data_IF_074857514101
#
_entry.id   IF_074857514101
#
_cell.length_a   1.000
_cell.length_b   1.000
_cell.length_c   1.000
_cell.angle_alpha   90.00
_cell.angle_beta   90.00
_cell.angle_gamma   90.00
#
_symmetry.space_group_name_H-M   'P 1'
#
loop_
_entity.id
_entity.type
_entity.pdbx_description
1 polymer ?
#
# COMPACT_ATOMS: atom_id res chain seq x y z
N UNK A 1 -6.47 36.72 4.95
CA UNK A 1 -6.91 36.82 6.68
C UNK A 1 -7.88 35.27 6.55
N UNK A 2 -8.49 34.75 5.54
CA UNK A 2 -9.20 34.00 5.21
C UNK A 2 -8.48 32.57 5.63
N UNK A 3 -6.84 32.89 4.66
CA UNK A 3 -6.17 31.86 4.90
C UNK A 3 -5.15 31.69 6.35
N UNK A 4 -5.08 33.01 6.68
CA UNK A 4 -4.69 32.98 8.34
C UNK A 4 -5.27 32.43 9.41
N UNK A 5 -7.15 32.32 9.04
CA UNK A 5 -7.99 31.62 10.05
C UNK A 5 -8.04 30.60 9.85
N UNK A 6 -7.89 29.69 8.19
CA UNK A 6 -8.45 28.45 7.95
C UNK A 6 -6.90 27.69 8.23
N UNK A 7 -5.51 28.20 8.52
CA UNK A 7 -4.19 27.43 9.03
C UNK A 7 -4.14 27.56 11.06
N UNK A 8 -5.22 28.30 11.22
CA UNK A 8 -5.20 28.38 13.15
C UNK A 8 -5.95 27.63 13.40
N UNK A 9 -7.20 27.23 12.27
CA UNK A 9 -8.98 26.47 12.93
C UNK A 9 -7.91 24.98 12.83
N UNK A 10 -7.24 24.62 12.05
CA UNK A 10 -6.67 23.17 11.46
C UNK A 10 -5.64 22.31 11.69
N UNK A 11 -4.76 23.58 12.61
CA UNK A 11 -3.77 22.95 13.49
C UNK A 11 -4.24 22.62 14.66
N UNK A 12 -5.51 22.85 15.36
CA UNK A 12 -6.38 22.63 16.52
C UNK A 12 -6.73 21.38 16.20
N UNK A 13 -6.95 20.54 15.11
CA UNK A 13 -7.09 19.21 14.84
C UNK A 13 -6.16 18.35 15.38
N UNK A 14 -6.43 17.46 15.96
CA UNK A 14 -5.10 16.61 16.00
C UNK A 14 -4.95 15.42 15.55
N UNK A 15 -3.80 14.99 14.97
CA UNK A 15 -3.90 14.47 14.34
C UNK A 15 -3.82 12.81 14.45
N UNK A 16 -3.58 12.59 15.98
CA UNK A 16 -3.80 11.35 16.60
C UNK A 16 -5.89 10.66 16.54
N UNK A 17 -6.28 12.21 16.43
CA UNK A 17 -7.92 12.25 16.28
C UNK A 17 -8.59 11.94 15.00
N UNK A 18 -7.89 12.74 14.23
CA UNK A 18 -7.71 12.52 12.65
C UNK A 18 -7.68 10.80 12.18
N UNK A 19 -6.54 10.31 12.84
CA UNK A 19 -5.82 8.69 11.97
C UNK A 19 -7.12 7.85 12.99
N UNK A 20 -7.83 8.41 14.32
CA UNK A 20 -8.75 7.54 14.79
C UNK A 20 -10.09 7.61 14.22
N UNK A 21 -10.34 8.43 13.59
CA UNK A 21 -11.87 8.57 12.94
C UNK A 21 -11.49 8.21 11.21
N UNK A 22 -10.31 8.33 10.88
CA UNK A 22 -9.85 7.66 9.50
C UNK A 22 -10.02 6.37 8.99
N UNK A 23 -9.47 5.55 11.15
CA UNK A 23 -9.92 4.00 11.01
C UNK A 23 -11.48 3.29 10.81
N UNK A 24 -11.64 4.52 11.98
CA UNK A 24 -13.34 4.52 11.80
C UNK A 24 -14.40 4.34 10.51
N UNK A 25 -13.87 5.52 9.77
CA UNK A 25 -14.61 5.62 8.24
C UNK A 25 -14.23 4.91 7.66
N UNK A 26 -13.12 3.86 7.25
CA UNK A 26 -12.20 3.01 6.85
C UNK A 26 -13.32 1.55 6.76
N UNK A 27 -13.32 1.11 8.21
CA UNK A 27 -14.10 -0.34 8.69
C UNK A 27 -15.58 0.36 8.15
N UNK A 28 -16.32 1.79 8.71
CA UNK A 28 -17.81 1.64 8.20
C UNK A 28 -17.86 1.76 6.73
N UNK A 29 -16.87 2.16 6.20
CA UNK A 29 -17.39 2.66 4.58
C UNK A 29 -17.15 1.17 3.92
N UNK A 30 -15.61 0.29 4.34
CA UNK A 30 -15.82 -1.12 4.21
C UNK A 30 -16.78 -1.46 3.89
N UNK A 31 -17.55 -1.67 5.21
CA UNK A 31 -18.97 -2.21 5.69
C UNK A 31 -20.15 -2.05 4.70
N UNK A 32 -20.10 -0.71 4.33
CA UNK A 32 -21.08 -0.05 3.17
C UNK A 32 -20.93 -0.85 2.29
N UNK A 33 -19.73 -0.82 1.84
CA UNK A 33 -19.77 -1.31 0.48
C UNK A 33 -20.05 -2.66 0.17
N UNK A 34 -20.02 -3.23 1.21
CA UNK A 34 -20.92 -4.78 1.38
C UNK A 34 -22.06 -4.66 1.65
N UNK A 35 -22.65 -3.90 1.89
CA UNK A 35 -24.20 -3.66 2.37
C UNK A 35 -24.40 -3.17 0.96
N UNK A 36 -23.78 -1.92 0.07
CA UNK A 36 -24.30 -1.34 -1.12
C UNK A 36 -24.41 -2.30 -2.36
N UNK A 37 -23.73 -3.39 -2.51
CA UNK A 37 -23.21 -4.23 -3.11
C UNK A 37 -24.97 -5.10 -3.37
N UNK A 38 -25.78 -4.90 -2.32
CA UNK A 38 -26.53 -5.70 -2.18
C UNK A 38 -27.69 -5.16 -2.86
N UNK A 39 -27.62 -3.99 -2.57
CA UNK A 39 -28.76 -3.05 -3.11
C UNK A 39 -28.61 -1.88 -4.34
N UNK A 40 -27.09 -1.33 -4.62
CA UNK A 40 -26.77 -0.55 -6.06
C UNK A 40 -26.41 -1.12 -6.84
N UNK A 41 -25.69 -2.35 -7.12
CA UNK A 41 -25.09 -2.67 -8.48
C UNK A 41 -25.85 -3.47 -9.12
N UNK A 42 -25.90 -3.62 -9.95
CA UNK A 42 -25.96 -4.42 -11.41
C UNK A 42 -25.68 -5.50 -10.99
N UNK A 43 -26.52 -6.40 -11.67
CA UNK A 43 -26.24 -7.85 -11.65
C UNK A 43 -25.12 -7.70 -13.20
N UNK A 44 -23.85 -7.88 -12.51
CA UNK A 44 -23.00 -8.39 -13.94
C UNK A 44 -23.20 -9.46 -14.24
N UNK A 45 -22.80 -9.78 -15.68
CA UNK A 45 -22.49 -11.49 -16.09
C UNK A 45 -20.79 -10.94 -15.99
N UNK A 46 -20.37 -11.86 -14.87
CA UNK A 46 -19.33 -12.09 -15.30
C UNK A 46 -18.45 -12.59 -16.57
N UNK A 47 -17.41 -12.70 -17.00
CA UNK A 47 -17.42 -13.48 -17.94
C UNK A 47 -16.29 -14.67 -17.62
N UNK A 48 -16.62 -15.69 -18.00
CA UNK A 48 -15.86 -17.10 -17.87
C UNK A 48 -14.39 -17.21 -18.75
N UNK A 49 -14.19 -17.83 -17.59
CA UNK A 49 -12.51 -17.98 -18.02
C UNK A 49 -12.34 -18.67 -19.22
N UNK A 50 -11.32 -18.05 -20.49
CA UNK A 50 -11.25 -18.87 -21.66
C UNK A 50 -10.56 -19.85 -21.19
N UNK A 51 -10.31 -21.40 -22.06
CA UNK A 51 -9.61 -22.12 -22.14
C UNK A 51 -7.65 -21.69 -22.53
N UNK A 52 -7.08 -22.68 -21.68
CA UNK A 52 -5.18 -21.95 -21.76
C UNK A 52 -4.78 -20.91 -21.55
N UNK A 53 -5.63 -19.89 -21.04
CA UNK A 53 -5.77 -18.34 -20.04
C UNK A 53 -5.07 -18.62 -18.79
N UNK A 54 -4.07 -18.17 -18.54
CA UNK A 54 -3.33 -18.49 -17.68
C UNK A 54 -3.94 -17.54 -16.40
N UNK A 55 -4.15 -16.14 -16.56
CA UNK A 55 -4.36 -15.34 -15.93
C UNK A 55 -6.05 -15.14 -16.82
N UNK A 56 -7.17 -14.75 -15.68
CA UNK A 56 -8.08 -14.07 -15.99
C UNK A 56 -8.99 -12.92 -14.95
N UNK A 57 -8.63 -11.79 -15.20
CA UNK A 57 -9.71 -10.85 -14.40
C UNK A 57 -11.32 -10.87 -14.50
N UNK A 58 -12.28 -11.61 -14.08
CA UNK A 58 -12.88 -11.76 -13.94
C UNK A 58 -14.33 -10.64 -13.77
N UNK A 59 -13.73 -9.31 -13.55
CA UNK A 59 -14.77 -8.20 -13.02
C UNK A 59 -14.33 -7.68 -14.45
N UNK A 60 -14.52 -8.06 -15.54
CA UNK A 60 -14.50 -7.04 -16.67
C UNK A 60 -15.69 -7.08 -17.29
N UNK A 61 -16.11 -5.94 -18.08
CA UNK A 61 -17.11 -5.64 -18.49
C UNK A 61 -17.04 -6.42 -19.82
N UNK A 62 -18.28 -6.88 -20.41
CA UNK A 62 -18.45 -8.00 -21.27
C UNK A 62 -18.51 -6.84 -23.20
N UNK A 63 -19.28 -5.34 -22.24
CA UNK A 63 -18.88 -4.87 -23.47
C UNK A 63 -19.19 -3.24 -22.75
N UNK A 64 -17.19 -2.84 -22.53
CA UNK A 64 -16.76 -1.75 -21.89
C UNK A 64 -17.41 -0.82 -22.88
N UNK A 65 -18.20 0.43 -22.75
CA UNK A 65 -18.55 1.77 -23.93
C UNK A 65 -17.31 2.70 -23.11
N UNK A 66 -16.86 3.24 -24.28
CA UNK A 66 -16.44 4.96 -23.87
C UNK A 66 -16.68 5.68 -22.64
N UNK A 67 -18.52 6.28 -21.74
CA UNK A 67 -18.80 6.57 -20.89
C UNK A 67 -17.76 5.78 -19.70
N UNK A 68 -18.17 4.23 -19.67
CA UNK A 68 -17.45 3.89 -18.67
C UNK A 68 -15.92 3.85 -18.62
N UNK A 69 -15.24 4.10 -19.47
CA UNK A 69 -14.15 4.49 -19.53
C UNK A 69 -13.37 5.38 -18.93
N UNK A 70 -13.90 6.66 -19.62
CA UNK A 70 -13.98 8.32 -19.17
C UNK A 70 -13.73 7.88 -17.88
N UNK A 71 -15.24 7.57 -17.01
CA UNK A 71 -15.47 7.42 -15.82
C UNK A 71 -14.28 6.90 -15.17
N UNK A 72 -13.79 5.83 -15.25
CA UNK A 72 -13.02 5.33 -14.90
C UNK A 72 -11.51 5.70 -14.51
N UNK A 73 -11.11 6.08 -15.69
CA UNK A 73 -9.80 6.92 -15.79
C UNK A 73 -9.90 8.36 -15.55
N UNK A 74 -11.06 9.07 -15.98
CA UNK A 74 -11.18 10.60 -15.61
C UNK A 74 -11.01 10.73 -13.99
N UNK A 75 -11.75 9.87 -13.70
CA UNK A 75 -11.62 9.98 -11.76
C UNK A 75 -10.42 9.27 -11.49
N UNK A 76 -9.58 8.27 -11.53
CA UNK A 76 -8.07 7.88 -11.32
C UNK A 76 -7.44 9.00 -11.45
N UNK A 77 -7.36 9.78 -13.55
CA UNK A 77 -6.37 10.97 -12.72
C UNK A 77 -6.49 12.33 -12.36
N UNK A 78 -8.15 12.25 -11.93
CA UNK A 78 -8.43 13.69 -11.03
C UNK A 78 -8.05 13.08 -9.48
N UNK A 79 -8.30 12.24 -9.17
CA UNK A 79 -7.91 11.71 -8.11
C UNK A 79 -6.31 11.74 -7.32
N UNK A 80 -5.71 11.25 -8.61
CA UNK A 80 -4.07 11.33 -8.66
C UNK A 80 -3.18 12.74 -8.54
N UNK A 81 -4.09 13.51 -9.62
CA UNK A 81 -3.45 15.09 -9.95
C UNK A 81 -3.93 15.47 -8.44
N UNK A 82 -4.99 15.42 -7.84
CA UNK A 82 -5.46 16.23 -6.84
C UNK A 82 -4.44 15.71 -5.33
N UNK A 83 -3.94 14.45 -5.29
CA UNK A 83 -3.01 14.22 -4.37
C UNK A 83 -1.74 14.54 -4.51
N UNK A 84 -1.18 14.54 -5.77
CA UNK A 84 0.03 15.03 -6.37
C UNK A 84 0.45 16.40 -5.92
N UNK A 85 -0.99 17.26 -6.46
CA UNK A 85 -0.91 18.67 -6.31
C UNK A 85 -0.51 18.97 -4.72
N UNK A 86 -1.40 18.14 -3.80
CA UNK A 86 -1.14 18.64 -2.41
C UNK A 86 0.14 18.20 -1.47
N UNK A 87 0.44 17.13 -1.97
CA UNK A 87 1.97 16.62 -2.05
C UNK A 87 3.21 17.69 -1.86
N UNK A 88 2.94 18.11 -3.26
CA UNK A 88 3.66 19.40 -3.63
C UNK A 88 3.88 20.70 -3.47
N UNK A 89 2.45 20.80 -3.07
CA UNK A 89 2.14 21.91 -2.00
C UNK A 89 2.65 21.96 -0.61
N UNK A 90 2.70 20.93 -0.01
CA UNK A 90 3.11 20.38 0.99
C UNK A 90 5.10 21.05 1.04
N UNK A 91 5.18 20.09 -0.21
CA UNK A 91 6.81 19.87 -0.13
C UNK A 91 7.96 21.57 -0.47
N UNK A 92 7.14 22.17 -0.82
CA UNK A 92 7.05 23.93 -0.73
C UNK A 92 7.02 24.38 0.01
N UNK A 93 6.11 24.23 0.82
CA UNK A 93 6.02 25.00 2.08
C UNK A 93 7.12 24.46 3.66
N UNK A 94 8.03 23.17 3.28
CA UNK A 94 8.70 22.54 4.07
C UNK A 94 8.47 22.48 5.89
N UNK A 95 6.86 22.25 5.66
CA UNK A 95 6.97 22.22 7.17
C UNK A 95 7.37 21.57 8.39
N UNK A 96 6.99 21.93 9.68
CA UNK A 96 8.11 20.91 10.61
C UNK A 96 6.46 19.84 10.85
N UNK A 97 7.09 18.42 11.44
CA UNK A 97 6.47 17.04 11.49
C UNK A 97 5.50 18.36 13.48
N UNK A 98 3.91 18.04 12.92
CA UNK A 98 3.10 18.65 14.07
C UNK A 98 1.99 17.19 14.84
N UNK A 99 1.63 17.72 15.85
CA UNK A 99 0.97 16.82 16.69
C UNK A 99 -0.84 17.25 15.76
N UNK A 100 -0.93 18.21 15.57
CA UNK A 100 -1.64 19.11 14.29
C UNK A 100 -1.88 18.90 13.09
N UNK A 101 -2.71 18.82 12.74
CA UNK A 101 -3.16 18.77 10.81
C UNK A 101 -2.33 20.27 10.01
N UNK A 102 -1.75 19.74 9.09
CA UNK A 102 -1.80 21.06 8.22
C UNK A 102 -2.91 21.16 7.34
N UNK A 103 -3.11 22.67 6.23
CA UNK A 103 -4.60 22.46 5.66
C UNK A 103 -4.38 21.58 4.14
N UNK A 104 -2.73 21.19 3.85
CA UNK A 104 -2.55 20.09 3.03
C UNK A 104 -3.14 18.62 3.68
N UNK A 105 -3.17 18.58 4.74
CA UNK A 105 -3.90 17.28 5.27
C UNK A 105 -5.40 16.91 5.20
N UNK A 106 -5.67 17.97 5.52
CA UNK A 106 -7.52 18.45 5.33
C UNK A 106 -7.48 18.02 3.96
N UNK A 107 -7.01 18.58 3.01
CA UNK A 107 -7.33 18.67 1.58
C UNK A 107 -7.04 17.34 1.18
N UNK A 108 -5.59 16.64 1.67
CA UNK A 108 -6.07 15.37 1.52
C UNK A 108 -7.23 14.28 1.83
N UNK A 109 -7.63 14.11 3.03
CA UNK A 109 -8.26 13.41 3.40
C UNK A 109 -9.62 14.19 2.38
N UNK A 110 -10.37 15.59 2.43
CA UNK A 110 -11.21 15.49 2.14
C UNK A 110 -11.84 14.78 0.30
N UNK A 111 -9.94 15.08 -0.29
CA UNK A 111 -10.13 14.62 -1.83
C UNK A 111 -10.37 13.04 -1.71
N UNK A 112 -10.09 11.99 -0.55
CA UNK A 112 -9.90 10.78 -0.71
C UNK A 112 -11.22 10.31 0.02
N UNK A 113 -11.91 11.40 0.84
CA UNK A 113 -13.35 11.07 0.97
C UNK A 113 -14.12 10.94 -0.30
N UNK A 114 -14.03 12.28 -1.49
CA UNK A 114 -14.86 12.70 -2.50
C UNK A 114 -14.27 11.44 -3.20
N UNK A 115 -13.54 11.36 -3.76
CA UNK A 115 -13.09 10.27 -4.88
C UNK A 115 -13.58 8.55 -4.82
N UNK A 116 -13.60 8.00 -3.22
CA UNK A 116 -13.89 7.36 -2.41
C UNK A 116 -15.39 7.17 -2.75
N UNK A 117 -15.79 8.06 -2.66
CA UNK A 117 -17.65 7.89 -2.61
C UNK A 117 -17.79 7.96 -3.75
N UNK A 118 -16.96 8.89 -4.88
CA UNK A 118 -17.04 9.12 -6.53
C UNK A 118 -17.28 7.35 -7.00
N UNK A 119 -15.95 6.58 -6.29
CA UNK A 119 -15.62 5.45 -7.15
C UNK A 119 -16.54 4.61 -7.14
N UNK A 120 -17.05 4.57 -5.48
CA UNK A 120 -18.41 3.92 -5.75
C UNK A 120 -19.96 3.96 -6.29
N UNK A 121 -20.09 5.40 -6.64
CA UNK A 121 -21.04 5.80 -7.43
C UNK A 121 -20.62 5.21 -8.55
N UNK A 122 -19.74 5.34 -9.46
CA UNK A 122 -19.27 4.71 -10.50
C UNK A 122 -19.19 3.46 -10.85
N UNK A 123 -19.18 2.81 -9.63
CA UNK A 123 -19.06 1.42 -9.90
C UNK A 123 -20.61 0.80 -10.02
N UNK A 124 -21.51 1.79 -9.08
CA UNK A 124 -23.10 1.52 -9.13
C UNK A 124 -23.72 1.93 -10.46
N UNK A 125 -23.30 3.03 -11.18
CA UNK A 125 -23.37 3.55 -12.58
C UNK A 125 -22.87 2.27 -13.69
N UNK A 126 -21.97 2.39 -13.77
CA UNK A 126 -20.88 1.58 -14.95
C UNK A 126 -19.92 0.63 -14.82
N UNK A 127 -19.80 -0.01 -13.08
CA UNK A 127 -19.06 -0.87 -13.23
C UNK A 127 -18.24 -1.27 -13.77
N UNK A 128 -17.01 -0.19 -13.89
CA UNK A 128 -15.68 -0.33 -14.11
C UNK A 128 -14.85 -0.16 -13.31
N UNK A 129 -13.32 -0.24 -13.66
CA UNK A 129 -12.00 -0.29 -13.38
C UNK A 129 -10.72 -0.24 -14.32
N UNK A 130 -9.57 0.30 -13.97
CA UNK A 130 -8.55 -0.10 -14.85
C UNK A 130 -7.75 -1.19 -15.46
N UNK A 131 -8.34 -2.23 -14.55
CA UNK A 131 -8.12 -3.25 -15.11
C UNK A 131 -8.63 -4.34 -16.33
N UNK A 132 -9.46 -3.54 -16.97
CA UNK A 132 -10.25 -3.31 -17.99
C UNK A 132 -9.01 -3.16 -19.07
N UNK A 133 -8.11 -2.38 -19.28
CA UNK A 133 -7.24 -1.49 -20.45
C UNK A 133 -5.42 -1.65 -19.70
N UNK A 134 -5.23 -2.40 -18.64
CA UNK A 134 -4.33 -2.38 -17.66
C UNK A 134 -3.62 -4.12 -17.66
N UNK A 135 -2.56 -4.26 -18.12
CA UNK A 135 -2.42 -5.52 -17.41
C UNK A 135 -2.14 -6.26 -15.60
N UNK A 136 -2.46 -7.22 -15.31
CA UNK A 136 -3.06 -7.57 -14.05
C UNK A 136 -0.85 -7.15 -12.95
N UNK A 137 0.02 -7.23 -14.47
CA UNK A 137 1.39 -7.33 -13.81
C UNK A 137 1.63 -6.08 -13.32
N UNK A 138 1.08 -4.82 -14.03
CA UNK A 138 1.28 -3.25 -13.18
C UNK A 138 1.06 -3.33 -11.85
N UNK A 139 -0.25 -3.71 -11.34
CA UNK A 139 -0.85 -3.82 -10.47
C UNK A 139 0.32 -4.14 -9.50
N UNK A 140 0.49 -6.03 -9.62
CA UNK A 140 1.39 -6.71 -9.01
C UNK A 140 2.56 -5.63 -8.88
N UNK A 141 3.46 -5.41 -9.84
CA UNK A 141 4.58 -4.65 -9.86
C UNK A 141 4.52 -3.51 -8.96
N UNK A 142 3.34 -2.63 -8.54
CA UNK A 142 3.16 -1.58 -8.29
C UNK A 142 3.34 -1.76 -6.76
N UNK A 143 2.79 -2.85 -6.29
CA UNK A 143 2.76 -2.90 -4.90
C UNK A 143 3.82 -3.65 -4.52
N UNK A 144 5.13 -4.41 -4.83
CA UNK A 144 5.64 -5.33 -5.04
C UNK A 144 7.32 -4.33 -4.56
N UNK A 145 7.12 -3.19 -5.82
CA UNK A 145 7.61 -1.82 -5.48
C UNK A 145 7.64 -1.28 -4.01
N UNK A 146 6.78 -0.61 -3.56
CA UNK A 146 5.84 -0.23 -2.37
C UNK A 146 6.65 -1.00 -1.06
N UNK A 147 6.23 -2.21 -1.21
CA UNK A 147 6.84 -2.70 -0.11
C UNK A 147 8.27 -3.05 0.17
N UNK A 148 9.15 -3.21 -1.26
CA UNK A 148 10.78 -3.02 -0.44
C UNK A 148 11.05 -1.86 -0.48
N UNK A 149 10.58 -0.47 -0.91
CA UNK A 149 10.69 0.56 -1.20
C UNK A 149 10.77 1.26 0.43
N UNK A 150 9.73 0.65 1.03
CA UNK A 150 9.15 1.06 2.44
C UNK A 150 10.19 0.26 3.23
N UNK A 151 10.89 -1.16 3.23
CA UNK A 151 12.09 -1.81 3.62
C UNK A 151 13.57 -1.03 3.61
N UNK A 152 13.80 -0.24 2.40
CA UNK A 152 14.89 0.58 2.02
C UNK A 152 14.26 1.90 3.11
N UNK A 153 13.59 2.27 3.07
CA UNK A 153 13.20 3.91 4.15
C UNK A 153 13.62 3.19 5.70
N UNK A 154 12.86 2.86 5.83
CA UNK A 154 12.93 2.03 7.08
C UNK A 154 14.22 1.30 8.05
N UNK A 155 15.06 1.11 6.70
CA UNK A 155 16.08 0.50 7.61
C UNK A 155 16.99 1.25 8.41
N UNK A 156 16.72 3.08 8.35
CA UNK A 156 17.81 3.45 9.21
C UNK A 156 16.81 3.13 10.45
N UNK A 157 15.63 3.04 10.97
CA UNK A 157 14.25 3.48 11.84
C UNK A 157 15.04 1.58 12.61
N UNK A 158 14.88 0.70 11.95
CA UNK A 158 14.36 -0.44 12.21
C UNK A 158 15.46 -1.57 12.05
N UNK A 159 16.51 -1.10 11.02
CA UNK A 159 17.05 -2.25 10.49
C UNK A 159 16.59 -3.09 9.54
N UNK A 160 17.41 -3.77 8.58
CA UNK A 160 16.63 -4.94 7.45
C UNK A 160 17.21 -6.13 8.54
N UNK A 161 17.86 -6.73 8.99
CA UNK A 161 17.78 -7.86 9.21
C UNK A 161 18.14 -8.03 11.08
N UNK A 162 17.23 -8.44 11.61
CA UNK A 162 17.43 -8.33 12.89
C UNK A 162 17.69 -7.20 13.98
N UNK A 163 16.93 -6.18 13.55
CA UNK A 163 17.49 -4.80 14.17
C UNK A 163 18.78 -3.83 13.52
N UNK A 164 19.50 -4.91 12.15
CA UNK A 164 20.75 -4.59 11.98
C UNK A 164 20.70 -3.82 10.90
N UNK A 165 21.13 -2.63 10.76
CA UNK A 165 21.28 -1.37 9.97
C UNK A 165 21.79 -1.73 8.63
N UNK A 166 21.49 -1.54 7.04
CA UNK A 166 22.80 -2.17 6.13
C UNK A 166 23.11 -0.68 5.31
N UNK A 167 24.16 0.12 5.79
CA UNK A 167 24.41 1.34 5.49
C UNK A 167 24.17 1.75 4.22
N UNK A 168 24.41 1.06 3.24
CA UNK A 168 24.46 1.55 2.34
C UNK A 168 23.44 1.55 1.39
N UNK A 169 22.17 0.48 2.26
CA UNK A 169 20.42 1.02 2.17
C UNK A 169 20.26 1.94 2.34
N UNK A 170 20.67 2.33 3.45
CA UNK A 170 20.40 3.55 4.17
C UNK A 170 20.78 4.79 3.45
N UNK A 171 21.95 4.82 2.56
CA UNK A 171 22.21 5.81 1.87
C UNK A 171 21.61 6.15 0.62
N UNK A 172 21.06 4.97 -0.10
CA UNK A 172 20.49 4.80 -1.26
C UNK A 172 18.96 5.73 -1.10
N UNK A 173 18.81 5.43 0.38
CA UNK A 173 17.28 5.32 0.65
C UNK A 173 16.68 7.37 0.84
N UNK A 174 18.08 7.66 0.95
CA UNK A 174 18.03 9.27 1.23
C UNK A 174 16.90 9.99 0.36
N UNK A 175 17.51 9.77 -1.23
CA UNK A 175 16.84 10.39 -2.34
C UNK A 175 15.53 9.82 -2.15
N UNK A 176 15.07 8.55 -2.06
CA UNK A 176 13.82 7.84 -2.16
C UNK A 176 12.72 8.53 -0.98
N UNK A 177 13.25 9.24 0.19
CA UNK A 177 12.28 9.90 1.16
C UNK A 177 11.80 11.20 1.06
N UNK A 178 12.55 11.81 -0.04
CA UNK A 178 11.81 13.22 -0.63
C UNK A 178 10.51 12.98 -2.08
N UNK A 179 10.90 11.94 -2.14
CA UNK A 179 9.83 11.11 -3.71
C UNK A 179 8.93 10.07 -3.32
N UNK A 180 9.27 9.59 -2.08
CA UNK A 180 8.19 8.20 -2.18
C UNK A 180 6.80 9.03 -1.84
N UNK A 181 6.48 10.07 -1.39
CA UNK A 181 4.94 10.24 -1.37
C UNK A 181 4.08 10.00 -2.38
N UNK A 182 4.84 10.26 -3.96
CA UNK A 182 4.15 10.56 -4.99
C UNK A 182 4.30 9.45 -5.44
N UNK A 183 5.18 8.57 -5.14
CA UNK A 183 5.16 7.18 -6.01
C UNK A 183 3.83 6.38 -5.24
N UNK A 184 3.78 6.84 -3.39
CA UNK A 184 3.00 5.67 -2.53
C UNK A 184 1.59 6.09 -2.96
N UNK A 185 1.39 7.47 -3.08
CA UNK A 185 0.14 8.35 -3.82
C UNK A 185 -0.33 7.32 -4.72
N UNK A 186 0.44 7.10 -6.12
CA UNK A 186 -0.01 6.42 -7.48
C UNK A 186 -0.28 5.32 -7.05
N UNK A 187 1.15 4.51 -6.49
CA UNK A 187 0.43 2.91 -6.07
C UNK A 187 -0.50 2.50 -5.73
N UNK A 188 -0.89 3.53 -4.22
CA UNK A 188 -2.41 3.20 -3.77
C UNK A 188 -3.53 2.97 -4.47
N UNK A 189 -2.91 4.62 -4.91
CA UNK A 189 -4.49 5.45 -5.85
C UNK A 189 -4.97 4.08 -7.01
N UNK A 190 -3.43 3.53 -7.77
CA UNK A 190 -3.85 2.92 -8.73
C UNK A 190 -4.35 1.87 -8.32
N UNK A 191 -3.83 1.29 -7.25
CA UNK A 191 -4.75 -0.07 -7.01
C UNK A 191 -6.00 -0.05 -6.64
N UNK A 192 -6.51 1.39 -5.83
CA UNK A 192 -7.77 1.51 -5.19
C UNK A 192 -8.60 1.66 -6.48
N UNK A 193 -8.09 2.00 -7.64
CA UNK A 193 -8.96 2.50 -8.93
C UNK A 193 -8.89 1.07 -9.71
N UNK A 194 -8.00 -0.17 -9.57
CA UNK A 194 -7.76 -0.85 -10.54
C UNK A 194 -9.17 -2.00 -10.26
N UNK A 195 -9.72 -2.13 -9.48
CA UNK A 195 -11.31 -2.54 -9.36
C UNK A 195 -12.54 -1.72 -9.42
N UNK A 196 -13.40 -2.37 -9.73
CA UNK A 196 -14.82 -1.71 -9.32
C UNK A 196 -15.07 -2.38 -7.60
N UNK A 197 -15.88 -1.28 -6.97
CA UNK A 197 -16.03 -1.29 -5.47
C UNK A 197 -17.15 -2.69 -5.31
N UNK A 198 -16.67 -4.06 -5.74
CA UNK A 198 -17.39 -4.67 -4.87
C UNK A 198 -17.22 -5.33 -3.71
N UNK A 199 -18.30 -6.12 -3.23
CA UNK A 199 -18.46 -6.96 -1.82
C UNK A 199 -18.06 -8.23 -2.25
N UNK A 200 -17.04 -8.52 -2.38
CA UNK A 200 -16.86 -9.89 -2.16
C UNK A 200 -15.60 -9.94 -0.78
N UNK A 201 -14.85 -10.83 -0.47
CA UNK A 201 -14.45 -10.88 0.64
C UNK A 201 -12.88 -10.60 0.19
N UNK A 202 -12.28 -10.76 -0.57
CA UNK A 202 -10.78 -10.48 -0.96
C UNK A 202 -10.76 -8.78 -1.25
N UNK A 203 -12.22 -8.39 -2.10
CA UNK A 203 -12.15 -6.98 -2.61
C UNK A 203 -11.88 -5.85 -1.23
N UNK A 204 -13.25 -6.63 -0.45
CA UNK A 204 -13.64 -6.02 0.57
C UNK A 204 -12.59 -5.87 1.69
N UNK A 205 -11.52 -6.47 1.79
CA UNK A 205 -10.52 -6.36 2.80
C UNK A 205 -9.64 -5.50 1.72
N UNK A 206 -9.21 -5.96 0.31
CA UNK A 206 -8.38 -5.12 -0.16
C UNK A 206 -8.67 -3.05 -0.09
N UNK A 207 -9.84 -3.18 -0.18
CA UNK A 207 -10.49 -1.59 0.19
C UNK A 207 -10.09 -1.19 1.26
N UNK A 208 -10.65 -2.01 2.00
CA UNK A 208 -10.38 -1.79 3.77
C UNK A 208 -9.06 -1.61 3.72
N UNK A 209 -7.75 -2.33 3.06
CA UNK A 209 -6.34 -2.07 3.52
C UNK A 209 -5.72 -0.70 2.35
N UNK A 210 -6.56 -0.50 1.06
CA UNK A 210 -6.37 0.99 0.37
C UNK A 210 -6.76 1.95 1.35
N UNK A 211 -8.20 1.82 1.90
CA UNK A 211 -8.25 3.25 2.70
C UNK A 211 -7.51 3.45 3.67
N UNK A 212 -7.06 2.20 4.40
CA UNK A 212 -5.94 2.57 5.38
C UNK A 212 -4.65 3.24 5.04
N UNK A 213 -4.16 2.88 3.59
CA UNK A 213 -2.80 3.30 3.17
C UNK A 213 -3.52 4.89 2.54
N UNK A 214 -4.49 5.17 2.24
CA UNK A 214 -5.14 6.36 1.78
C UNK A 214 -5.02 7.36 2.91
N UNK A 215 -5.29 7.10 4.34
CA UNK A 215 -5.62 7.39 5.49
C UNK A 215 -4.16 7.66 6.03
N UNK A 216 -3.10 6.68 5.68
CA UNK A 216 -1.64 7.21 6.01
C UNK A 216 -0.80 8.07 4.85
N UNK A 217 -1.59 7.72 3.61
CA UNK A 217 -0.78 8.91 2.81
C UNK A 217 -1.47 10.25 2.95
N UNK A 218 -2.46 10.56 3.72
CA UNK A 218 -2.87 11.96 4.18
C UNK A 218 -2.93 12.53 5.16
N UNK A 219 -1.71 11.87 6.27
CA UNK A 219 -1.23 12.28 7.47
C UNK A 219 0.30 12.73 6.99
N UNK A 220 0.93 12.82 6.06
CA UNK A 220 2.19 13.49 5.59
C UNK A 220 2.54 14.60 6.55
N UNK A 221 3.61 15.24 6.98
CA UNK A 221 3.88 16.05 7.63
C UNK A 221 3.39 15.64 9.24
N UNK A 222 2.59 14.69 9.69
CA UNK A 222 2.16 14.54 11.25
C UNK A 222 3.18 13.67 11.85
N UNK A 223 2.89 13.89 13.28
CA UNK A 223 3.28 12.87 14.04
C UNK A 223 2.61 11.63 14.19
N UNK A 224 1.27 11.25 13.52
CA UNK A 224 0.56 10.07 12.94
C UNK A 224 1.21 9.33 12.37
N UNK A 225 1.60 10.37 11.15
CA UNK A 225 2.27 9.44 10.42
C UNK A 225 3.43 8.50 10.44
N UNK A 226 4.54 9.34 11.27
CA UNK A 226 5.52 8.66 11.76
C UNK A 226 5.12 7.44 13.06
N UNK A 227 4.07 7.58 12.92
CA UNK A 227 3.65 6.38 14.49
C UNK A 227 4.10 5.21 14.47
N UNK A 228 5.18 4.28 14.84
CA UNK A 228 5.66 3.03 14.52
C UNK A 228 4.88 2.36 14.43
N UNK A 229 3.68 2.05 15.46
CA UNK A 229 2.43 1.32 15.84
C UNK A 229 1.97 1.15 14.51
N UNK A 230 1.46 2.28 14.09
CA UNK A 230 0.23 2.40 13.29
C UNK A 230 1.15 2.28 11.68
N UNK A 231 2.38 2.82 11.63
CA UNK A 231 2.97 1.97 10.22
C UNK A 231 2.93 0.70 9.93
N UNK A 232 3.88 0.04 11.09
CA UNK A 232 3.70 -1.19 11.03
C UNK A 232 2.67 -2.16 11.11
N UNK A 233 1.36 -1.58 11.59
CA UNK A 233 0.14 -2.85 11.65
C UNK A 233 -0.52 -1.82 10.15
N UNK A 234 -0.36 -1.07 9.38
CA UNK A 234 -0.97 -1.10 8.13
C UNK A 234 0.01 -1.61 7.37
N UNK A 235 1.51 -2.23 7.67
CA UNK A 235 2.51 -2.68 6.31
C UNK A 235 2.06 -4.35 6.98
N UNK A 236 1.56 -4.95 8.07
CA UNK A 236 1.44 -6.23 8.47
C UNK A 236 0.17 -6.41 7.69
N UNK A 237 -1.43 -5.40 7.75
CA UNK A 237 -2.10 -5.55 7.10
C UNK A 237 -1.87 -6.42 5.23
N UNK A 238 -1.09 -5.98 4.60
CA UNK A 238 -0.76 -7.08 3.51
C UNK A 238 -0.62 -8.52 3.73
N UNK A 239 -0.38 -9.18 5.15
CA UNK A 239 -0.61 -10.81 5.16
C UNK A 239 -1.86 -11.02 5.35
N UNK A 240 -2.60 -10.44 5.96
CA UNK A 240 -4.34 -10.48 6.17
C UNK A 240 -5.16 -10.26 4.35
N UNK A 241 -4.55 -9.57 4.17
CA UNK A 241 -4.76 -9.41 2.63
C UNK A 241 -4.51 -10.43 1.73
N UNK A 242 -3.33 -10.46 1.55
CA UNK A 242 -2.81 -11.47 0.49
C UNK A 242 -3.32 -13.18 1.15
N UNK A 243 -3.02 -13.54 2.08
CA UNK A 243 -3.65 -14.55 2.96
C UNK A 243 -5.40 -14.86 2.22
N UNK A 244 -5.96 -13.75 2.55
CA UNK A 244 -7.23 -14.41 2.24
C UNK A 244 -7.35 -14.20 0.65
N UNK A 245 -7.07 -13.70 -0.48
CA UNK A 245 -7.43 -13.64 -1.42
C UNK A 245 -6.64 -14.74 -2.14
N UNK A 246 -5.01 -15.28 -1.35
CA UNK A 246 -4.89 -16.51 -1.54
C UNK A 246 -5.69 -17.96 -1.35
N UNK A 247 -6.18 -17.81 -0.27
CA UNK A 247 -7.29 -19.11 -0.02
C UNK A 247 -8.62 -19.17 -1.02
N UNK A 248 -9.01 -17.75 -0.97
CA UNK A 248 -10.14 -18.03 -2.12
C UNK A 248 -9.69 -17.64 -3.27
N UNK A 249 -8.76 -17.92 -4.19
CA UNK A 249 -8.13 -18.00 -5.47
C UNK A 249 -7.60 -19.97 -5.70
N UNK A 250 -7.63 -19.78 -4.33
CA UNK A 250 -6.78 -21.74 -4.45
C UNK A 250 -5.47 -21.51 -4.95
N UNK A 251 -4.86 -20.51 -4.69
CA UNK A 251 -3.47 -20.40 -4.55
C UNK A 251 -2.60 -21.10 -3.29
N UNK A 252 -1.44 -20.84 -3.69
CA UNK A 252 -0.37 -21.27 -2.53
C UNK A 252 -0.74 -20.87 -1.60
N UNK A 253 -1.71 -20.55 -0.48
CA UNK A 253 -1.59 -19.96 0.72
C UNK A 253 -0.31 -19.86 1.92
N UNK A 254 0.04 -20.72 2.01
CA UNK A 254 1.25 -20.90 3.18
C UNK A 254 2.54 -20.08 2.13
N UNK A 255 2.81 -20.04 1.05
CA UNK A 255 3.57 -19.04 0.52
C UNK A 255 3.52 -17.61 0.88
N UNK A 256 2.53 -17.03 0.78
CA UNK A 256 2.12 -15.55 1.28
C UNK A 256 1.58 -15.69 3.05
N UNK A 257 1.50 -16.35 3.46
CA UNK A 257 1.42 -16.08 5.12
C UNK A 257 2.36 -16.11 5.38
N UNK A 258 3.47 -17.12 4.89
CA UNK A 258 4.77 -17.20 5.86
C UNK A 258 5.80 -15.98 4.84
N UNK A 259 5.71 -15.88 3.77
CA UNK A 259 6.53 -15.27 2.93
C UNK A 259 6.52 -13.52 4.13
N UNK A 260 5.28 -12.99 3.98
CA UNK A 260 5.26 -11.76 4.66
C UNK A 260 4.84 -11.48 6.19
N UNK A 261 4.92 -13.01 7.17
CA UNK A 261 5.23 -13.29 8.49
C UNK A 261 7.22 -13.04 8.51
N UNK A 262 7.23 -13.71 7.72
CA UNK A 262 9.15 -13.58 7.52
C UNK A 262 9.33 -12.20 7.57
N UNK A 263 9.05 -11.47 6.71
CA UNK A 263 9.36 -10.16 6.33
C UNK A 263 8.88 -9.31 8.04
N UNK A 264 8.00 -9.78 8.15
CA UNK A 264 7.40 -9.52 10.09
C UNK A 264 8.36 -9.57 11.05
N UNK A 265 8.78 -11.00 10.86
CA UNK A 265 9.82 -11.36 12.31
C UNK A 265 11.05 -10.76 11.95
N UNK A 266 11.57 -11.11 11.10
CA UNK A 266 13.25 -10.78 10.51
C UNK A 266 13.08 -9.05 10.78
N UNK A 267 12.55 -8.57 10.17
CA UNK A 267 12.86 -6.63 10.22
C UNK A 267 11.64 -6.23 11.07
N UNK A 268 10.22 -5.96 10.24
CA UNK A 268 9.32 -5.54 10.61
C UNK A 268 9.36 -4.99 12.74
N UNK A 269 9.07 -6.32 13.38
CA UNK A 269 9.02 -6.45 14.72
C UNK A 269 10.45 -5.54 15.04
N UNK A 270 11.57 -5.11 14.53
CA UNK A 270 12.76 -4.51 15.42
C UNK A 270 11.95 -3.13 15.32
N UNK A 271 11.38 -2.33 14.83
CA UNK A 271 10.64 -1.12 14.59
C UNK A 271 9.83 -1.15 15.70
N UNK A 272 9.59 -2.03 16.58
CA UNK A 272 8.17 -2.30 17.63
C UNK A 272 9.10 -2.23 19.14
N UNK A 273 8.68 -1.90 20.07
CA UNK A 273 9.33 -1.25 21.34
C UNK A 273 8.60 -2.92 22.27
N UNK A 274 9.31 -3.83 21.45
CA UNK A 274 9.20 -5.41 21.77
C UNK A 274 10.37 -5.27 22.61
N UNK A 275 9.51 -6.56 24.28
CA UNK A 275 11.08 -6.71 24.84
C UNK A 275 11.66 -8.20 24.19
N UNK A 276 13.23 -8.48 24.32
CA UNK A 276 14.13 -9.23 23.39
C UNK A 276 12.95 -10.86 24.10
N UNK A 277 12.10 -11.23 25.26
CA UNK A 277 11.30 -12.29 25.50
C UNK A 277 10.43 -12.30 24.21
N UNK A 278 9.73 -11.42 24.25
CA UNK A 278 8.35 -11.58 23.09
C UNK A 278 8.86 -11.57 21.89
N UNK A 279 9.80 -10.99 21.52
CA UNK A 279 10.37 -11.40 20.72
C UNK A 279 10.72 -12.93 19.91
N UNK A 280 11.50 -13.56 21.17
CA UNK A 280 11.28 -15.10 20.75
C UNK A 280 10.41 -15.81 21.12
N UNK A 281 9.78 -14.96 21.94
CA UNK A 281 8.08 -15.68 21.86
C UNK A 281 7.35 -15.67 20.34
N UNK A 282 7.57 -14.49 19.60
CA UNK A 282 6.82 -14.41 18.04
C UNK A 282 7.78 -15.42 17.39
N UNK A 283 9.19 -15.43 17.29
CA UNK A 283 10.06 -16.15 16.81
C UNK A 283 9.40 -17.67 16.97
N UNK A 284 9.06 -17.99 18.25
CA UNK A 284 8.89 -19.22 18.70
C UNK A 284 7.69 -19.85 17.83
N UNK A 285 6.53 -19.23 18.29
CA UNK A 285 5.19 -19.46 17.10
C UNK A 285 5.51 -19.24 16.18
N UNK A 286 5.90 -18.25 15.20
CA UNK A 286 6.27 -18.25 13.62
C UNK A 286 6.94 -19.86 13.39
N UNK A 287 7.95 -20.20 14.42
CA UNK A 287 8.59 -20.99 13.61
C UNK A 287 7.94 -22.71 13.95
N UNK A 288 7.13 -22.64 14.84
CA UNK A 288 6.38 -23.80 15.60
C UNK A 288 4.73 -23.69 14.49
N UNK A 289 5.18 -22.74 14.02
CA UNK A 289 3.88 -23.12 12.32
C UNK A 289 4.16 -23.27 12.10
N UNK A 290 5.55 -22.68 11.23
CA UNK A 290 6.01 -23.47 9.90
C UNK A 290 6.25 -25.04 10.04
N UNK A 291 6.62 -25.39 11.63
CA UNK A 291 6.94 -26.82 11.06
C UNK A 291 4.81 -27.17 11.27
N UNK A 292 4.53 -27.02 11.47
CA UNK A 292 2.69 -27.28 11.55
C UNK A 292 2.42 -27.93 10.41
N UNK A 293 2.11 -26.57 9.57
CA UNK A 293 2.03 -26.40 8.52
C UNK A 293 2.77 -27.30 7.49
N UNK A 294 4.18 -27.62 7.84
CA UNK A 294 4.72 -28.29 6.04
C UNK A 294 5.01 -29.78 7.07
N UNK A 295 4.88 -30.12 8.30
CA UNK A 295 4.49 -31.37 8.64
C UNK A 295 3.44 -32.10 7.99
N UNK A 296 2.45 -31.37 8.07
CA UNK A 296 1.38 -32.29 6.69
C UNK A 296 1.17 -31.68 5.01
N UNK A 297 2.51 -30.65 4.66
CA UNK A 297 2.13 -30.08 3.97
C UNK A 297 3.42 -30.70 2.84
N UNK A 298 4.32 -31.20 3.68
CA UNK A 298 5.34 -32.17 2.68
C UNK A 298 6.64 -31.10 3.15
N UNK A 299 8.15 -30.99 3.56
CA UNK A 299 8.75 -30.30 3.29
C UNK A 299 9.82 -29.73 2.06
N UNK A 300 9.43 -30.68 1.33
CA UNK A 300 9.87 -30.57 -0.36
C UNK A 300 9.79 -29.12 -0.52
N UNK A 301 8.44 -28.33 -0.08
CA UNK A 301 7.64 -27.00 -0.49
C UNK A 301 8.15 -25.91 0.52
N UNK A 302 9.21 -26.31 1.59
CA UNK A 302 9.53 -25.51 2.71
C UNK A 302 10.34 -23.99 2.39
N UNK A 303 10.55 -24.34 0.59
CA UNK A 303 11.24 -22.90 0.41
C UNK A 303 10.10 -22.00 0.55
N UNK A 304 8.96 -22.08 0.32
CA UNK A 304 7.87 -21.15 -0.01
C UNK A 304 8.23 -20.03 1.67
N UNK A 305 8.29 -20.69 2.52
CA UNK A 305 8.74 -20.14 3.86
C UNK A 305 9.41 -18.38 3.20
N UNK A 306 10.29 -18.71 2.80
CA UNK A 306 11.12 -17.37 2.27
C UNK A 306 11.29 -16.99 1.19
N UNK A 307 10.54 -17.28 0.30
CA UNK A 307 9.97 -17.04 -1.05
C UNK A 307 10.06 -15.75 -1.47
N UNK A 308 9.19 -15.29 -0.87
CA UNK A 308 8.53 -13.89 -0.59
C UNK A 308 9.37 -12.98 0.14
N UNK A 309 9.49 -13.30 1.42
CA UNK A 309 10.45 -12.26 2.09
C UNK A 309 11.99 -11.96 1.46
N UNK A 310 12.55 -13.30 1.21
CA UNK A 310 13.99 -13.62 0.17
C UNK A 310 13.83 -12.42 -1.07
N UNK A 311 12.95 -12.75 -1.51
CA UNK A 311 12.77 -11.71 -2.69
C UNK A 311 12.38 -10.07 -2.47
N UNK A 312 11.93 -9.35 -1.38
CA UNK A 312 11.50 -8.31 -0.76
C UNK A 312 12.98 -7.84 -0.81
N UNK A 313 13.67 -8.51 0.45
CA UNK A 313 15.04 -8.10 0.92
C UNK A 313 15.97 -7.93 -0.54
N UNK A 314 15.96 -8.89 -1.56
CA UNK A 314 17.09 -9.22 -2.50
C UNK A 314 16.75 -8.26 -3.62
N UNK A 315 15.70 -7.78 -3.69
CA UNK A 315 14.96 -6.35 -4.57
C UNK A 315 15.52 -5.03 -3.82
N UNK A 316 15.14 -4.89 -2.42
CA UNK A 316 15.99 -3.88 -1.88
C UNK A 316 17.33 -3.94 -2.08
N UNK A 317 18.00 -4.53 -1.81
CA UNK A 317 19.17 -4.53 -1.90
C UNK A 317 20.05 -4.37 -3.35
N UNK A 318 19.23 -5.21 -4.36
CA UNK A 318 19.76 -4.28 -5.56
C UNK A 318 19.31 -3.31 -5.61
N UNK A 319 18.37 -2.68 -5.75
CA UNK A 319 17.70 -1.66 -5.70
C UNK A 319 18.74 -0.60 -5.24
N UNK A 320 18.94 -0.34 -4.22
CA UNK A 320 19.99 0.14 -3.26
C UNK A 320 21.17 0.58 -4.06
N UNK A 321 21.75 -0.88 -4.45
CA UNK A 321 23.27 -1.20 -5.02
C UNK A 321 22.98 -0.59 -6.50
N UNK A 322 21.76 -0.80 -7.11
CA UNK A 322 21.77 0.54 -8.32
C UNK A 322 21.30 1.81 -8.34
N UNK A 323 20.74 2.21 -7.40
CA UNK A 323 20.81 3.64 -7.26
C UNK A 323 22.45 4.63 -6.58
N UNK A 324 23.24 3.66 -6.01
CA UNK A 324 24.50 4.07 -5.78
C UNK A 324 25.14 3.46 -6.58
N UNK A 325 24.78 2.85 -7.73
CA UNK A 325 25.98 3.04 -8.86
C UNK A 325 25.68 4.12 -9.78
N UNK A 326 24.31 4.87 -10.21
CA UNK A 326 23.86 5.69 -10.68
C UNK A 326 24.60 7.10 -10.30
N UNK A 327 24.40 6.84 -8.96
CA UNK A 327 24.78 8.17 -8.46
C UNK A 327 26.31 8.08 -8.55
N UNK A 328 26.99 7.04 -8.94
CA UNK A 328 28.65 6.92 -8.68
C UNK A 328 29.62 7.56 -9.37
N UNK A 329 30.90 7.91 -9.43
CA UNK A 329 31.59 8.74 -10.15
C UNK A 329 31.58 8.02 -11.48
N UNK A 330 31.65 6.96 -11.54
CA UNK A 330 31.69 6.16 -12.95
C UNK A 330 30.63 6.27 -14.15
N UNK A 331 29.42 6.46 -13.83
CA UNK A 331 28.40 7.35 -14.34
C UNK A 331 28.59 8.72 -14.33
N UNK A 332 28.80 9.35 -13.26
CA UNK A 332 28.41 10.82 -13.73
C UNK A 332 29.49 11.43 -15.23
N UNK A 333 30.77 10.40 -14.67
CA UNK A 333 32.04 10.92 -16.36
C UNK A 333 31.41 9.90 -17.48
N UNK A 334 30.34 9.02 -17.25
CA UNK A 334 30.07 8.37 -18.54
C UNK A 334 28.77 9.26 -19.30
N UNK A 335 28.25 9.85 -18.75
CA UNK A 335 26.97 10.67 -18.79
C UNK A 335 27.20 12.16 -18.95
N UNK A 336 28.52 12.57 -18.82
CA UNK A 336 28.90 14.04 -18.70
C UNK A 336 28.28 15.17 -17.94
N UNK A 337 28.20 14.46 -16.97
CA UNK A 337 27.87 15.40 -15.35
C UNK A 337 28.52 15.37 -14.88
N UNK A 338 30.22 15.38 -14.98
CA UNK A 338 31.11 15.62 -14.02
C UNK A 338 31.20 17.13 -14.35
N UNK A 339 31.02 17.86 -13.25
CA UNK A 339 30.98 19.24 -12.95
C UNK A 339 32.58 20.06 -13.57
#
# INVERSE_FOLDING_TARGET
>A
MLQIIMTETVQNISSSKALKLGVAFSLVFSAFIWVAEQYLFLEQQLLPKPEGVPFWYFWQLNEPNFISRLSAWGLYIGHQVSIWWLIYAAQKERPQYTDGLHWFNVGALAANAIFITLHLIQTAIWYDGLAQDVIEQSAQWSVIVLLFVVLMMENQRRGMFFGKKLNFVTAASTGLRKYHGYYFAWATIYTFWYHPMVGTSGHIMGFLYMLLLLLQGSLFFTRAHLNPKWTIFVEVMVVIHALLVALMSGHNWPMFLFGFLGVFVVTQMYGLPLSQKMRWLIWSLFIGLVIAVYSFKGWATSYEVIFIAGTEWACAILFAGLILFIQSDFMKRITGRAN
#
